data_IF_516639474341
#
_entry.id   IF_516639474341
#
_cell.length_a   1.000
_cell.length_b   1.000
_cell.length_c   1.000
_cell.angle_alpha   90.00
_cell.angle_beta   90.00
_cell.angle_gamma   90.00
#
_symmetry.space_group_name_H-M   'P 1'
#
loop_
_entity.id
_entity.type
_entity.pdbx_description
1 polymer ?
#
# COMPACT_ATOMS: atom_id res chain seq x y z
N UNK A 1 -7.33 -12.01 49.87
CA UNK A 1 -7.53 -11.37 48.99
C UNK A 1 -7.39 -9.82 49.48
N UNK A 2 -8.55 -9.58 50.33
CA UNK A 2 -9.02 -8.11 50.27
C UNK A 2 -7.88 -7.38 51.18
N UNK A 3 -7.07 -8.06 51.90
CA UNK A 3 -6.01 -7.34 52.85
C UNK A 3 -4.80 -6.43 51.69
N UNK A 4 -4.75 -7.59 50.71
CA UNK A 4 -3.53 -7.20 49.90
C UNK A 4 -4.06 -6.65 48.87
N UNK A 5 -5.33 -5.72 48.25
CA UNK A 5 -6.08 -4.86 47.83
C UNK A 5 -5.99 -3.43 48.78
N UNK A 6 -6.33 -3.64 50.06
CA UNK A 6 -6.73 -2.58 50.92
C UNK A 6 -4.96 -1.80 51.13
N UNK A 7 -4.09 -2.91 50.90
CA UNK A 7 -2.49 -2.43 51.03
C UNK A 7 -2.15 -2.09 49.65
N UNK A 8 -3.28 -1.79 48.42
CA UNK A 8 -2.06 -1.50 47.45
C UNK A 8 -1.00 -2.08 46.67
N UNK A 9 -1.16 -3.62 47.11
CA UNK A 9 -0.07 -4.43 46.21
C UNK A 9 -1.19 -5.02 45.39
N UNK A 10 -2.11 -5.25 44.78
CA UNK A 10 -2.61 -5.86 43.85
C UNK A 10 -4.42 -5.14 43.83
N UNK A 11 -4.50 -4.98 42.26
CA UNK A 11 -5.69 -4.66 41.88
C UNK A 11 -6.75 -6.02 41.05
N UNK A 12 -8.16 -5.76 41.27
CA UNK A 12 -8.94 -6.38 39.81
C UNK A 12 -9.20 -6.15 39.43
N UNK A 13 -8.84 -6.63 37.70
CA UNK A 13 -9.44 -6.11 36.61
C UNK A 13 -10.34 -7.18 36.24
N UNK A 14 -11.29 -6.63 35.03
CA UNK A 14 -12.27 -6.96 34.16
C UNK A 14 -11.80 -7.79 33.21
N UNK A 15 -11.85 -9.30 33.12
CA UNK A 15 -11.16 -9.82 31.73
C UNK A 15 -12.06 -9.98 30.33
N UNK A 16 -11.70 -9.86 29.71
CA UNK A 16 -12.88 -9.68 28.69
C UNK A 16 -13.28 -11.00 28.23
N UNK A 17 -11.85 -11.78 28.03
CA UNK A 17 -12.00 -13.56 27.59
C UNK A 17 -12.65 -14.30 28.64
N UNK A 18 -12.28 -13.65 30.28
CA UNK A 18 -12.82 -14.89 31.20
C UNK A 18 -13.81 -13.49 32.31
N UNK A 19 -14.94 -13.43 32.24
CA UNK A 19 -15.29 -12.59 32.88
C UNK A 19 -16.22 -12.78 34.20
N UNK A 20 -16.53 -13.86 33.61
CA UNK A 20 -16.73 -15.01 35.27
C UNK A 20 -15.53 -15.61 35.97
N UNK A 21 -14.41 -15.08 35.69
CA UNK A 21 -13.10 -15.24 36.41
C UNK A 21 -12.64 -13.97 36.75
N UNK A 22 -12.32 -13.65 38.56
CA UNK A 22 -11.52 -12.62 39.30
C UNK A 22 -10.15 -12.39 38.58
N UNK A 23 -9.65 -12.00 38.01
CA UNK A 23 -8.27 -11.75 37.43
C UNK A 23 -7.43 -10.84 38.66
N UNK A 24 -6.60 -10.87 38.74
CA UNK A 24 -6.11 -9.76 39.64
C UNK A 24 -4.29 -9.54 39.00
N UNK A 25 -3.74 -8.10 39.32
CA UNK A 25 -2.15 -8.04 39.03
C UNK A 25 -1.87 -7.06 39.76
N UNK A 26 -0.50 -6.47 39.61
CA UNK A 26 0.33 -5.78 40.67
C UNK A 26 -0.25 -4.14 40.65
N UNK A 27 -0.24 -3.68 41.52
CA UNK A 27 -1.45 -2.38 41.68
C UNK A 27 -0.82 -1.10 40.20
N UNK A 28 0.43 -1.39 40.28
CA UNK A 28 1.63 -0.21 39.58
C UNK A 28 1.65 -0.66 38.09
N UNK A 29 1.20 -1.99 37.69
CA UNK A 29 1.11 -2.43 36.83
C UNK A 29 0.05 -1.32 35.40
N UNK A 30 0.32 -1.26 34.35
CA UNK A 30 -1.24 -1.03 33.29
C UNK A 30 -1.40 -2.53 32.68
N UNK A 31 -2.81 -2.71 32.86
CA UNK A 31 -3.29 -3.79 32.00
C UNK A 31 -3.35 -3.90 30.91
N UNK A 32 -3.11 -4.65 29.76
CA UNK A 32 -2.94 -4.91 28.48
C UNK A 32 -4.46 -4.58 27.79
N UNK A 33 -4.74 -3.98 27.27
CA UNK A 33 -6.19 -3.69 26.29
C UNK A 33 -6.40 -5.27 25.56
N UNK A 34 -5.85 -5.57 25.28
CA UNK A 34 -6.25 -7.25 24.72
C UNK A 34 -6.82 -7.93 26.15
N UNK A 35 -6.53 -7.42 27.10
CA UNK A 35 -7.41 -8.24 28.79
C UNK A 35 -8.47 -7.25 28.63
N UNK A 36 -8.46 -5.92 28.88
CA UNK A 36 -9.65 -4.82 29.47
C UNK A 36 -10.40 -4.87 28.02
N UNK A 37 -10.25 -5.44 26.87
CA UNK A 37 -11.05 -5.13 25.68
C UNK A 37 -11.28 -3.18 25.28
N UNK A 38 -9.64 -2.81 24.94
CA UNK A 38 -10.03 -1.55 23.98
C UNK A 38 -10.96 -1.47 22.95
N UNK A 39 -10.92 -0.42 22.63
CA UNK A 39 -11.97 0.45 21.63
C UNK A 39 -11.64 -0.68 20.34
N UNK A 40 -11.03 -0.99 19.79
CA UNK A 40 -10.34 -2.25 18.54
C UNK A 40 -10.53 -3.35 19.18
N UNK A 41 -11.30 -3.70 20.54
CA UNK A 41 -11.39 -5.21 20.55
C UNK A 41 -12.19 -5.79 20.78
N UNK A 42 -13.06 -6.81 20.64
CA UNK A 42 -14.36 -7.28 20.16
C UNK A 42 -13.89 -8.80 20.98
N UNK A 43 -14.41 -8.89 22.41
CA UNK A 43 -14.62 -10.07 22.84
C UNK A 43 -13.05 -10.69 23.11
N UNK A 44 -11.73 -10.18 23.27
CA UNK A 44 -10.61 -10.13 23.88
C UNK A 44 -9.60 -10.29 22.48
N UNK A 45 -10.48 -9.93 21.13
CA UNK A 45 -9.64 -10.35 19.71
C UNK A 45 -9.37 -8.83 19.35
N UNK A 46 -8.60 -8.62 18.37
CA UNK A 46 -8.76 -7.23 17.51
C UNK A 46 -9.22 -7.65 16.70
N UNK A 47 -9.95 -6.20 16.39
CA UNK A 47 -11.11 -6.05 14.96
C UNK A 47 -10.19 -5.71 14.21
N UNK A 48 -9.23 -6.65 13.68
CA UNK A 48 -8.87 -5.89 12.55
C UNK A 48 -9.19 -5.20 11.80
N UNK A 49 -10.62 -6.10 11.21
CA UNK A 49 -11.75 -5.16 9.97
C UNK A 49 -12.01 -3.83 10.68
N UNK A 50 -12.57 -3.34 11.57
CA UNK A 50 -12.56 -2.23 12.06
C UNK A 50 -11.46 -1.35 11.67
N UNK A 51 -10.08 -1.20 12.09
CA UNK A 51 -9.00 -0.44 11.83
C UNK A 51 -9.09 -0.61 10.16
N UNK A 52 -9.30 -1.77 9.24
CA UNK A 52 -8.62 -1.26 8.03
C UNK A 52 -10.18 -0.38 7.62
N UNK A 53 -11.16 -0.51 7.77
CA UNK A 53 -12.39 0.34 7.17
C UNK A 53 -12.13 1.81 8.26
N UNK A 54 -11.90 2.28 9.05
CA UNK A 54 -11.23 3.39 9.95
C UNK A 54 -10.19 3.69 8.94
N UNK A 55 -9.19 3.01 8.53
CA UNK A 55 -7.94 3.68 8.07
C UNK A 55 -8.24 4.32 6.25
N UNK A 56 -9.00 3.66 6.06
CA UNK A 56 -9.72 3.92 4.53
C UNK A 56 -10.75 4.86 4.65
N UNK A 57 -11.54 5.36 5.93
CA UNK A 57 -12.48 5.86 5.97
C UNK A 57 -11.35 7.82 6.22
N UNK A 58 -10.17 7.55 6.98
CA UNK A 58 -9.14 8.71 7.26
C UNK A 58 -8.70 9.17 6.00
N UNK A 59 -8.71 7.56 4.93
CA UNK A 59 -7.45 8.73 3.82
C UNK A 59 -8.25 9.17 2.25
N UNK A 60 -9.56 8.60 2.63
CA UNK A 60 -10.44 9.40 1.57
C UNK A 60 -10.97 10.66 2.48
N UNK A 61 -11.07 10.93 3.88
CA UNK A 61 -11.18 12.42 4.41
C UNK A 61 -9.86 13.20 4.02
N UNK A 62 -8.71 12.83 4.20
CA UNK A 62 -7.24 13.35 4.09
C UNK A 62 -7.51 13.74 2.69
N UNK A 63 -7.53 12.64 1.63
CA UNK A 63 -7.03 13.27 0.58
C UNK A 63 -8.19 14.36 0.30
N UNK A 64 -9.43 14.34 0.33
CA UNK A 64 -10.24 14.93 0.06
C UNK A 64 -9.77 16.74 -0.04
N UNK A 65 -8.92 16.92 1.09
CA UNK A 65 -8.20 17.81 1.76
C UNK A 65 -6.85 18.34 1.43
N UNK A 66 -6.25 17.08 0.80
CA UNK A 66 -4.87 17.08 0.73
C UNK A 66 -4.16 18.11 -0.62
N UNK A 67 -4.89 18.05 -1.81
CA UNK A 67 -4.82 18.28 -3.14
C UNK A 67 -5.38 19.34 -3.59
N UNK A 68 -4.88 20.40 -3.99
CA UNK A 68 -5.32 21.90 -5.07
C UNK A 68 -6.10 21.02 -6.20
N UNK A 69 -7.32 21.16 -6.47
CA UNK A 69 -8.29 21.10 -7.64
C UNK A 69 -7.48 21.46 -8.94
N UNK A 70 -6.70 20.58 -9.64
CA UNK A 70 -6.20 20.58 -10.92
C UNK A 70 -7.06 19.64 -12.23
N UNK A 71 -7.27 20.14 -13.31
CA UNK A 71 -8.09 19.87 -14.31
C UNK A 71 -7.40 18.72 -14.74
N UNK A 72 -7.56 17.34 -14.97
CA UNK A 72 -7.05 16.07 -15.26
C UNK A 72 -6.19 16.61 -16.98
N UNK A 73 -4.91 16.26 -16.98
CA UNK A 73 -4.14 16.43 -18.24
C UNK A 73 -4.20 15.13 -19.05
N UNK A 74 -4.98 15.41 -20.20
CA UNK A 74 -5.12 13.70 -20.98
C UNK A 74 -3.79 13.97 -21.72
N UNK A 75 -2.65 12.85 -21.53
CA UNK A 75 -1.61 12.81 -22.17
C UNK A 75 -1.57 11.23 -22.81
N UNK A 76 -1.48 10.86 -23.91
CA UNK A 76 -0.86 9.87 -24.66
C UNK A 76 0.04 9.28 -24.32
N UNK A 77 0.04 8.37 -23.55
CA UNK A 77 1.10 7.35 -22.83
C UNK A 77 1.87 7.10 -24.03
N UNK A 78 3.17 7.40 -24.35
CA UNK A 78 3.95 6.36 -25.34
C UNK A 78 4.27 4.80 -24.61
N UNK A 79 3.83 3.78 -25.26
CA UNK A 79 4.30 2.96 -25.06
C UNK A 79 5.71 2.46 -25.33
N UNK A 80 6.42 2.10 -24.64
CA UNK A 80 8.13 1.59 -24.49
C UNK A 80 7.84 0.69 -25.96
N UNK A 81 9.06 0.98 -27.28
CA UNK A 81 8.84 0.06 -28.38
C UNK A 81 9.13 -1.45 -27.72
N UNK A 82 8.03 -2.54 -27.82
CA UNK A 82 8.44 -3.89 -27.52
C UNK A 82 9.59 -4.04 -28.19
N UNK A 83 10.38 -5.18 -27.57
CA UNK A 83 11.68 -5.68 -28.09
C UNK A 83 10.88 -6.72 -29.52
N UNK A 84 11.35 -6.85 -30.58
CA UNK A 84 11.16 -7.25 -31.42
C UNK A 84 11.10 -8.83 -31.24
N UNK A 85 10.32 -9.37 -31.61
CA UNK A 85 9.62 -10.96 -31.20
C UNK A 85 10.53 -11.68 -32.35
N UNK A 86 11.85 -12.32 -32.88
CA UNK A 86 12.19 -12.81 -33.92
C UNK A 86 11.08 -14.02 -33.71
N UNK A 87 10.17 -13.77 -34.49
CA UNK A 87 9.36 -14.82 -35.26
C UNK A 87 9.87 -15.81 -36.15
N UNK A 88 9.55 -17.55 -35.61
CA UNK A 88 10.32 -18.22 -36.06
C UNK A 88 9.32 -18.70 -37.33
N UNK A 89 9.88 -18.54 -38.76
CA UNK A 89 9.26 -19.53 -39.92
C UNK A 89 8.40 -19.43 -40.11
N UNK A 90 8.01 -18.24 -40.79
CA UNK A 90 7.06 -18.21 -42.24
C UNK A 90 7.25 -18.74 -43.18
N UNK A 91 6.86 -20.09 -44.39
CA UNK A 91 7.24 -20.52 -45.23
C UNK A 91 6.81 -19.79 -46.75
N UNK A 92 7.91 -19.66 -47.67
CA UNK A 92 7.91 -18.87 -48.45
C UNK A 92 7.04 -18.32 -50.16
N UNK A 93 6.57 -17.43 -49.91
CA UNK A 93 5.86 -17.65 -51.08
C UNK A 93 5.20 -15.81 -51.25
N UNK A 94 6.04 -14.75 -50.86
CA UNK A 94 5.68 -13.54 -51.86
C UNK A 94 7.03 -12.55 -51.92
N UNK A 95 6.87 -11.75 -52.72
CA UNK A 95 8.08 -11.31 -53.09
C UNK A 95 8.82 -10.06 -52.65
N UNK A 96 10.26 -10.24 -52.30
CA UNK A 96 11.31 -8.83 -52.32
C UNK A 96 11.56 -8.77 -50.79
N UNK A 97 12.47 -8.95 -50.39
CA UNK A 97 13.54 -8.82 -48.91
C UNK A 97 14.39 -8.79 -49.41
N UNK A 98 15.22 -7.45 -49.41
CA UNK A 98 16.42 -6.91 -49.38
C UNK A 98 17.45 -7.70 -48.15
N UNK A 99 18.43 -8.52 -48.48
CA UNK A 99 19.35 -9.01 -47.70
C UNK A 99 20.00 -7.85 -46.74
N UNK A 100 19.89 -8.06 -45.24
CA UNK A 100 20.39 -7.14 -44.63
C UNK A 100 22.01 -8.04 -44.64
N UNK A 101 23.25 -7.19 -44.87
CA UNK A 101 24.58 -7.75 -44.19
C UNK A 101 24.84 -7.55 -42.38
N UNK A 102 25.24 -8.65 -41.79
CA UNK A 102 25.60 -8.80 -40.53
C UNK A 102 26.66 -8.04 -39.82
N UNK A 103 26.32 -6.40 -40.15
CA UNK A 103 27.57 -6.16 -39.39
C UNK A 103 26.92 -4.61 -38.63
N UNK A 104 25.88 -4.36 -38.38
CA UNK A 104 25.12 -3.41 -38.09
C UNK A 104 25.48 -3.05 -36.42
N UNK A 105 26.47 -1.90 -36.07
CA UNK A 105 26.30 -1.63 -35.04
C UNK A 105 24.85 -1.18 -34.34
N UNK A 106 24.34 -1.43 -33.03
CA UNK A 106 23.04 -1.08 -32.34
C UNK A 106 23.20 0.53 -32.71
N UNK A 107 24.21 1.14 -32.75
CA UNK A 107 24.10 2.59 -32.48
C UNK A 107 23.44 3.17 -34.44
N UNK A 108 23.49 2.01 -35.13
CA UNK A 108 23.57 2.51 -36.53
C UNK A 108 21.86 2.08 -37.09
N UNK A 109 20.77 1.49 -36.40
CA UNK A 109 19.70 0.99 -36.67
C UNK A 109 19.00 2.39 -36.83
N UNK A 110 18.03 2.01 -38.06
CA UNK A 110 17.24 3.27 -38.22
C UNK A 110 16.46 3.40 -37.37
N UNK A 111 15.55 4.32 -37.12
CA UNK A 111 14.72 4.66 -36.03
C UNK A 111 13.56 4.33 -36.86
N UNK A 112 12.71 3.18 -36.30
CA UNK A 112 11.31 2.74 -36.47
C UNK A 112 10.32 3.66 -36.03
N UNK A 113 9.83 4.55 -37.08
CA UNK A 113 8.71 5.64 -36.85
C UNK A 113 7.88 4.92 -37.15
N UNK A 114 7.34 4.05 -36.26
CA UNK A 114 6.15 3.45 -35.92
C UNK A 114 5.11 4.47 -36.43
N UNK A 115 4.00 3.98 -37.32
CA UNK A 115 2.28 4.67 -37.58
C UNK A 115 1.98 4.19 -36.63
N UNK A 116 1.25 5.62 -35.62
CA UNK A 116 0.63 4.86 -34.17
C UNK A 116 -0.70 4.30 -35.01
N UNK A 117 -1.27 3.84 -34.05
CA UNK A 117 -2.67 3.31 -34.16
C UNK A 117 -3.18 3.94 -32.92
N UNK A 118 -5.00 4.34 -33.52
CA UNK A 118 -5.95 4.86 -32.80
C UNK A 118 -6.06 4.42 -31.40
N UNK A 119 -5.29 2.91 -31.21
CA UNK A 119 -5.91 2.34 -29.96
C UNK A 119 -4.79 2.93 -28.39
N UNK A 120 -3.60 3.20 -28.29
CA UNK A 120 -3.28 3.70 -27.29
C UNK A 120 -3.79 4.32 -26.00
N UNK A 121 -4.06 3.89 -25.02
CA UNK A 121 -5.02 3.92 -23.87
C UNK A 121 -4.75 5.60 -23.40
N UNK A 122 -5.79 6.22 -23.56
CA UNK A 122 -5.65 7.94 -23.23
C UNK A 122 -5.55 7.60 -21.73
N UNK A 123 -4.37 7.94 -20.61
CA UNK A 123 -4.06 8.16 -19.47
C UNK A 123 -4.05 9.47 -18.73
N UNK A 124 -5.45 9.74 -18.10
CA UNK A 124 -5.68 10.74 -17.55
C UNK A 124 -5.11 11.04 -15.93
N UNK A 125 -3.68 11.60 -16.47
CA UNK A 125 -2.82 12.41 -15.51
C UNK A 125 -3.48 13.06 -14.53
N UNK A 126 -3.59 13.01 -13.37
CA UNK A 126 -4.12 14.03 -12.10
C UNK A 126 -3.02 14.18 -11.41
N UNK A 127 -2.81 15.63 -12.05
CA UNK A 127 -1.35 15.77 -10.90
C UNK A 127 -1.93 16.41 -9.75
N UNK A 128 -1.35 15.68 -9.02
CA UNK A 128 -1.68 15.85 -7.28
C UNK A 128 -1.14 17.11 -6.54
N UNK A 129 -1.09 18.70 -6.95
CA UNK A 129 0.06 19.54 -6.33
C UNK A 129 -0.59 20.09 -5.36
N UNK A 130 0.24 20.12 -4.16
CA UNK A 130 0.11 20.71 -2.73
C UNK A 130 -0.15 22.04 -2.59
N UNK A 131 -1.33 22.32 -1.86
CA UNK A 131 -1.31 23.37 -1.43
C UNK A 131 0.00 24.36 -1.22
N UNK A 132 0.05 26.07 -1.66
CA UNK A 132 0.77 26.98 -1.34
C UNK A 132 0.73 27.09 -0.04
N UNK A 133 2.15 27.29 0.30
CA UNK A 133 2.81 27.47 1.87
C UNK A 133 1.73 28.63 2.18
N UNK A 134 0.86 28.44 3.80
CA UNK A 134 0.44 29.41 4.31
C UNK A 134 -1.44 29.44 3.63
N UNK A 135 -1.74 28.98 2.59
CA UNK A 135 -3.13 28.98 2.28
C UNK A 135 -4.00 28.04 2.61
N UNK A 136 -3.71 27.05 2.77
CA UNK A 136 -4.60 25.95 3.71
C UNK A 136 -3.84 25.20 5.09
N UNK A 137 -5.06 25.07 6.15
CA UNK A 137 -4.75 23.81 7.09
C UNK A 137 -5.23 22.61 6.56
N UNK A 138 -4.17 21.61 6.94
CA UNK A 138 -4.46 20.37 6.64
C UNK A 138 -5.29 20.19 8.30
N UNK A 139 -6.01 18.90 7.52
CA UNK A 139 -6.93 18.10 9.30
C UNK A 139 -6.08 17.52 9.97
N UNK A 140 -6.52 17.87 11.55
CA UNK A 140 -5.76 17.72 12.72
C UNK A 140 -6.33 16.57 12.78
N UNK A 141 -5.42 15.60 13.85
CA UNK A 141 -6.07 14.08 14.47
C UNK A 141 -7.55 14.76 14.83
N UNK A 142 -7.75 15.91 15.58
CA UNK A 142 -9.42 16.67 15.73
C UNK A 142 -10.07 16.28 14.95
N UNK A 143 -10.09 17.05 14.35
CA UNK A 143 -10.86 17.33 13.05
C UNK A 143 -11.18 15.89 12.25
N UNK A 144 -10.33 15.15 12.06
CA UNK A 144 -10.45 13.38 11.94
C UNK A 144 -11.64 13.19 12.80
N UNK A 145 -11.11 13.17 14.24
CA UNK A 145 -11.86 12.26 14.59
C UNK A 145 -13.55 12.68 15.03
N UNK A 146 -13.49 14.14 14.54
CA UNK A 146 -15.10 14.49 14.88
C UNK A 146 -15.62 14.31 13.26
N UNK A 147 -14.96 14.20 12.06
CA UNK A 147 -15.44 13.64 10.60
C UNK A 147 -15.83 12.10 11.17
N UNK A 148 -14.77 11.47 11.75
CA UNK A 148 -15.73 9.98 11.92
C UNK A 148 -17.07 9.41 12.71
N UNK A 149 -16.73 10.53 14.16
CA UNK A 149 -17.75 10.39 14.84
C UNK A 149 -19.42 10.74 14.55
N UNK A 150 -19.03 12.28 13.38
CA UNK A 150 -20.32 13.06 12.64
C UNK A 150 -20.69 11.82 11.56
N UNK A 151 -20.01 10.72 10.69
CA UNK A 151 -20.33 10.48 9.76
C UNK A 151 -20.74 9.03 10.18
N UNK A 152 -21.98 8.80 9.73
CA UNK A 152 -22.67 7.24 10.55
C UNK A 152 -21.91 6.10 9.64
N UNK A 153 -20.69 6.25 9.48
CA UNK A 153 -20.12 5.11 8.40
C UNK A 153 -19.58 3.94 9.72
N UNK A 154 -19.74 4.34 10.84
CA UNK A 154 -18.88 2.95 11.81
C UNK A 154 -20.44 2.92 12.72
N UNK A 155 -20.32 2.22 13.30
CA UNK A 155 -21.62 1.71 14.20
C UNK A 155 -21.53 2.81 14.95
N UNK A 156 -22.56 3.36 15.70
CA UNK A 156 -22.61 3.99 17.19
C UNK A 156 -22.08 3.80 18.16
N UNK A 157 -22.27 2.27 18.67
CA UNK A 157 -21.88 1.90 19.64
C UNK A 157 -20.49 1.82 19.32
N UNK A 158 -19.45 1.91 18.72
CA UNK A 158 -17.74 1.83 18.53
C UNK A 158 -17.53 2.77 18.45
N UNK A 159 -18.48 4.15 17.39
CA UNK A 159 -17.78 4.97 17.26
C UNK A 159 -17.86 6.52 18.82
N UNK A 160 -18.80 6.13 19.80
CA UNK A 160 -18.82 6.90 20.78
C UNK A 160 -17.68 6.20 21.85
N UNK A 161 -16.97 4.77 20.99
CA UNK A 161 -16.10 4.32 22.40
C UNK A 161 -14.49 4.59 21.93
N UNK A 162 -14.56 5.31 20.38
CA UNK A 162 -13.15 6.27 19.93
C UNK A 162 -12.60 7.27 20.38
N UNK A 163 -11.55 7.33 21.05
CA UNK A 163 -11.32 8.63 21.15
C UNK A 163 -10.04 8.98 20.61
N UNK A 164 -9.81 10.89 20.85
CA UNK A 164 -8.76 11.31 19.92
C UNK A 164 -7.18 10.45 20.05
N UNK A 165 -7.02 9.90 21.10
CA UNK A 165 -6.03 9.34 20.68
C UNK A 165 -5.80 8.08 20.35
N UNK A 166 -6.88 7.58 20.23
CA UNK A 166 -6.85 6.22 19.45
C UNK A 166 -7.05 6.35 17.55
N UNK A 167 -7.49 7.47 17.51
CA UNK A 167 -7.43 7.80 16.30
C UNK A 167 -6.04 8.30 15.96
N UNK A 168 -5.63 8.52 16.60
CA UNK A 168 -3.53 9.24 16.26
C UNK A 168 -3.39 8.29 16.46
N UNK A 169 -3.06 6.97 17.15
CA UNK A 169 -2.71 5.77 17.02
C UNK A 169 -2.79 4.78 15.55
N UNK A 170 -3.95 4.93 14.96
CA UNK A 170 -4.10 5.06 13.64
C UNK A 170 -3.73 5.55 12.85
N UNK A 171 -3.89 6.76 12.63
CA UNK A 171 -2.85 7.81 11.92
C UNK A 171 -1.27 7.79 11.92
N UNK A 172 -1.07 7.18 12.97
CA UNK A 172 0.71 6.95 13.30
C UNK A 172 0.88 5.63 12.12
N UNK A 173 -0.02 4.57 12.49
CA UNK A 173 0.26 3.35 11.21
C UNK A 173 0.08 3.62 9.99
N UNK A 174 -1.11 4.52 9.81
CA UNK A 174 -0.93 5.36 7.81
C UNK A 174 0.02 5.94 7.82
N UNK A 175 1.17 6.98 9.02
CA UNK A 175 2.14 7.61 8.64
C UNK A 175 3.61 6.64 8.31
N UNK A 176 3.71 5.39 8.74
CA UNK A 176 4.66 4.23 8.81
C UNK A 176 4.29 4.08 7.63
N UNK A 177 3.22 3.20 7.03
CA UNK A 177 3.02 2.70 5.91
C UNK A 177 3.21 3.39 4.56
N UNK A 178 4.01 4.77 5.00
CA UNK A 178 3.52 5.71 3.63
C UNK A 178 2.07 6.24 3.41
N UNK A 179 1.35 6.63 3.66
CA UNK A 179 -0.11 6.62 3.32
C UNK A 179 -0.05 7.86 3.24
N UNK A 180 -0.25 8.07 4.46
CA UNK A 180 -0.34 9.80 5.32
C UNK A 180 1.22 10.60 5.33
N UNK A 181 1.24 11.72 5.18
CA UNK A 181 2.10 12.91 5.84
C UNK A 181 1.89 13.77 7.03
N UNK A 182 2.49 14.01 7.27
CA UNK A 182 2.24 15.11 8.53
C UNK A 182 2.94 16.34 8.42
N UNK A 183 2.15 17.34 8.17
CA UNK A 183 2.61 18.89 7.68
C UNK A 183 2.04 19.54 8.94
N UNK A 184 3.12 20.42 9.49
CA UNK A 184 2.64 21.18 10.28
C UNK A 184 2.23 20.31 11.82
N UNK A 185 0.87 20.72 11.68
CA UNK A 185 0.15 20.10 12.74
C UNK A 185 -0.83 19.24 12.24
N UNK A 186 -1.10 18.92 11.02
CA UNK A 186 -2.06 18.51 10.06
C UNK A 186 -1.49 17.26 9.90
N UNK A 187 -2.42 16.11 8.63
CA UNK A 187 -2.34 15.64 7.93
C UNK A 187 -2.75 15.40 6.37
N UNK A 188 -1.77 15.22 5.55
CA UNK A 188 -1.85 14.69 3.99
C UNK A 188 -1.82 13.65 3.77
N UNK A 189 -2.40 13.15 2.29
CA UNK A 189 -1.65 11.84 1.95
C UNK A 189 -0.71 12.11 0.89
N UNK A 190 -0.04 10.76 1.02
CA UNK A 190 1.27 10.43 0.09
C UNK A 190 0.19 10.88 -1.33
N UNK A 191 1.62 11.06 -2.73
CA UNK A 191 1.27 11.16 -3.66
C UNK A 191 0.63 10.03 -4.38
N UNK A 192 -0.40 9.64 -4.84
CA UNK A 192 -0.50 8.65 -5.70
C UNK A 192 -1.05 7.60 -4.48
N UNK A 193 -1.26 7.62 -3.33
CA UNK A 193 -1.76 6.63 -2.47
C UNK A 193 -2.89 6.03 -2.64
N UNK A 194 -2.64 4.53 -2.89
CA UNK A 194 -3.68 3.37 -3.38
C UNK A 194 -5.36 3.91 -2.25
N UNK A 195 -6.46 3.93 -3.03
CA UNK A 195 -7.35 4.43 -2.46
C UNK A 195 -8.50 3.49 -2.77
N UNK A 196 -9.06 2.67 -1.92
CA UNK A 196 -10.64 1.88 -2.97
C UNK A 196 -11.69 3.02 -2.35
N UNK A 197 -12.17 3.28 -3.26
CA UNK A 197 -13.72 3.98 -2.78
C UNK A 197 -14.69 3.03 -2.14
N UNK A 198 -15.21 3.71 -1.00
CA UNK A 198 -15.95 2.83 -0.87
C UNK A 198 -17.47 2.49 -1.89
N UNK A 199 -17.61 1.65 -2.27
CA UNK A 199 -18.37 0.94 -3.03
C UNK A 199 -17.94 0.73 -4.76
N UNK A 200 -16.51 0.91 -4.81
CA UNK A 200 -15.55 0.31 -6.06
C UNK A 200 -15.19 -0.90 -5.96
N UNK A 201 -16.00 -1.86 -6.23
CA UNK A 201 -15.26 -3.38 -5.95
C UNK A 201 -14.68 -3.10 -7.39
N UNK A 202 -13.22 -2.97 -7.52
CA UNK A 202 -12.93 -3.39 -8.63
C UNK A 202 -11.61 -4.72 -7.73
N UNK A 203 -11.79 -5.93 -8.74
CA UNK A 203 -10.87 -7.06 -8.16
C UNK A 203 -9.62 -6.33 -8.68
N UNK A 204 -8.72 -5.80 -8.01
CA UNK A 204 -7.46 -5.63 -8.09
C UNK A 204 -6.94 -5.91 -6.61
N UNK A 205 -6.63 -7.31 -7.07
CA UNK A 205 -5.87 -8.20 -6.19
C UNK A 205 -5.14 -7.28 -5.32
N UNK A 206 -5.03 -7.46 -3.70
CA UNK A 206 -3.97 -6.64 -2.99
C UNK A 206 -2.49 -6.74 -3.29
N UNK A 207 -1.83 -6.31 -4.11
CA UNK A 207 -0.90 -6.45 -4.83
C UNK A 207 -0.64 -5.15 -4.43
N UNK A 208 0.23 -5.16 -2.66
CA UNK A 208 1.26 -4.40 -2.49
C UNK A 208 2.45 -3.77 -3.69
N UNK A 209 2.66 -4.72 -4.43
CA UNK A 209 2.96 -3.80 -6.08
C UNK A 209 1.83 -3.13 -6.94
N UNK A 210 2.53 -1.76 -6.54
CA UNK A 210 1.94 -1.08 -7.92
C UNK A 210 3.03 -1.73 -9.00
N UNK A 211 3.10 -0.45 -9.73
CA UNK A 211 4.27 -1.45 -11.06
C UNK A 211 5.72 -1.49 -10.36
N UNK A 212 5.78 -2.43 -10.11
CA UNK A 212 7.20 -2.26 -9.46
C UNK A 212 8.52 -1.90 -10.13
N UNK A 213 9.49 -1.21 -9.66
CA UNK A 213 10.70 -1.36 -10.35
C UNK A 213 11.02 -2.56 -10.97
N UNK A 214 12.25 -2.56 -11.89
CA UNK A 214 12.61 -3.55 -12.77
C UNK A 214 13.24 -4.38 -11.62
N UNK A 215 13.74 -4.13 -10.54
CA UNK A 215 14.28 -4.71 -9.21
C UNK A 215 13.65 -5.87 -8.60
N UNK A 216 12.19 -4.86 -8.26
CA UNK A 216 11.24 -5.44 -7.51
C UNK A 216 10.52 -6.96 -8.59
N UNK A 217 10.28 -6.90 -9.74
CA UNK A 217 9.94 -7.41 -10.54
C UNK A 217 10.89 -8.55 -10.98
N UNK A 218 11.66 -8.58 -10.91
CA UNK A 218 12.66 -9.62 -10.80
C UNK A 218 13.30 -10.23 -9.62
N UNK A 219 13.39 -11.58 -9.28
CA UNK A 219 13.38 -12.35 -8.23
C UNK A 219 15.27 -12.23 -7.96
N UNK A 220 15.62 -11.64 -8.60
CA UNK A 220 16.86 -11.27 -7.52
C UNK A 220 16.41 -10.24 -6.50
N UNK A 221 15.50 -9.42 -6.70
CA UNK A 221 15.72 -8.13 -5.54
C UNK A 221 14.61 -8.74 -4.45
N UNK A 222 14.23 -9.43 -4.79
CA UNK A 222 13.30 -10.52 -3.45
C UNK A 222 14.08 -11.77 -3.24
N UNK A 223 15.50 -11.85 -3.28
CA UNK A 223 16.09 -13.20 -3.19
C UNK A 223 16.64 -13.13 -1.91
N UNK A 224 16.15 -13.93 -0.65
CA UNK A 224 16.64 -13.63 0.91
C UNK A 224 18.36 -14.50 0.54
N UNK A 225 18.85 -15.33 -0.33
CA UNK A 225 20.38 -15.50 -0.30
C UNK A 225 20.90 -14.92 -1.57
N UNK A 226 20.90 -13.35 -1.59
CA UNK A 226 21.44 -13.02 -2.85
C UNK A 226 22.90 -12.60 -2.54
N UNK A 227 23.28 -12.10 -1.00
CA UNK A 227 24.66 -11.80 -0.59
C UNK A 227 25.78 -13.52 -0.73
N UNK A 228 25.04 -14.42 -1.33
CA UNK A 228 25.73 -15.36 -1.29
C UNK A 228 25.57 -16.24 -2.62
N UNK A 229 25.04 -15.58 -3.55
CA UNK A 229 25.10 -15.53 -5.14
C UNK A 229 26.47 -15.19 -5.49
N UNK A 230 27.20 -16.31 -6.19
CA UNK A 230 28.54 -15.37 -6.69
C UNK A 230 28.50 -16.50 -7.95
N UNK A 231 29.60 -16.06 -8.94
CA UNK A 231 30.34 -16.99 -10.10
C UNK A 231 31.43 -17.86 -9.42
N UNK A 232 30.16 -18.99 -9.54
CA UNK A 232 31.01 -20.36 -9.30
C UNK A 232 30.77 -20.45 -7.91
N UNK A 233 30.30 -19.76 -6.98
CA UNK A 233 30.08 -20.26 -5.83
C UNK A 233 29.30 -21.50 -5.37
N UNK A 234 28.25 -21.63 -4.41
CA UNK A 234 27.64 -22.76 -4.37
C UNK A 234 26.25 -22.48 -4.72
N UNK A 235 25.75 -21.03 -4.62
CA UNK A 235 24.79 -20.69 -5.36
C UNK A 235 25.24 -19.20 -6.08
N UNK A 236 24.69 -19.96 -7.43
CA UNK A 236 24.99 -18.91 -8.73
C UNK A 236 23.64 -18.71 -9.61
N UNK A 237 23.89 -17.89 -10.40
CA UNK A 237 22.78 -17.82 -11.58
C UNK A 237 22.79 -18.38 -12.64
N UNK A 238 23.57 -19.57 -13.23
CA UNK A 238 23.18 -20.44 -13.90
C UNK A 238 22.50 -21.37 -13.37
N UNK A 239 22.22 -21.91 -11.93
CA UNK A 239 21.84 -23.23 -11.23
C UNK A 239 20.92 -22.44 -10.00
N UNK A 240 20.28 -21.47 -10.61
CA UNK A 240 19.65 -20.84 -10.01
C UNK A 240 17.83 -21.07 -9.72
N UNK A 241 17.70 -21.89 -8.70
CA UNK A 241 15.60 -22.29 -8.97
C UNK A 241 14.84 -20.97 -8.79
N UNK A 242 15.42 -20.27 -8.13
CA UNK A 242 14.31 -18.65 -8.38
C UNK A 242 14.22 -18.10 -9.87
N UNK A 243 15.57 -18.20 -10.37
CA UNK A 243 15.69 -17.92 -11.75
C UNK A 243 14.95 -18.21 -12.76
N UNK A 244 14.77 -20.26 -12.45
CA UNK A 244 14.54 -21.02 -13.47
C UNK A 244 13.07 -20.91 -13.43
N UNK A 245 12.42 -20.76 -12.18
CA UNK A 245 10.96 -20.78 -12.15
C UNK A 245 10.14 -19.65 -12.72
N UNK A 246 10.78 -18.29 -12.57
CA UNK A 246 10.34 -17.11 -12.88
C UNK A 246 10.49 -17.23 -14.18
N UNK A 247 11.60 -17.42 -14.96
CA UNK A 247 11.15 -17.41 -16.66
C UNK A 247 10.85 -18.43 -16.89
N UNK A 248 9.95 -19.99 -16.89
CA UNK A 248 9.41 -20.21 -16.75
C UNK A 248 7.84 -20.37 -16.58
N UNK A 249 7.42 -19.75 -15.45
CA UNK A 249 6.42 -19.18 -14.62
C UNK A 249 5.63 -17.76 -15.80
N UNK A 250 6.94 -17.12 -16.15
CA UNK A 250 6.37 -15.90 -17.40
C UNK A 250 5.51 -14.75 -16.42
N UNK A 251 5.77 -14.36 -15.92
CA UNK A 251 5.51 -13.02 -14.93
C UNK A 251 4.15 -12.75 -14.47
N UNK A 252 4.10 -13.19 -13.50
CA UNK A 252 2.67 -12.31 -12.36
C UNK A 252 2.39 -11.22 -12.54
#
# INVERSE_FOLDING_TARGET
MTKLENQRLIKSIKNVRAPAQKTYMLFHLVPSDDVTGGSFFDAGDLDESLIEELSNLIIFHVRMQSWSDTKPRKVRRETSPAPAEDDPAASPNSSRKRKRPATADIEDAPRKHSRYGDEDPIVEIVTQLAYPAYSRSYPTAENIHTFITTTDAIRASKAAQLTVAEIQQVIDTLVWDDRLERIGDGYRTVRGVSFKPPGYGGDEEDGIDGPGNGLTQAPCGKCPVFDLCSEGGPINAGSCTYWAKWIEGGGN
#
